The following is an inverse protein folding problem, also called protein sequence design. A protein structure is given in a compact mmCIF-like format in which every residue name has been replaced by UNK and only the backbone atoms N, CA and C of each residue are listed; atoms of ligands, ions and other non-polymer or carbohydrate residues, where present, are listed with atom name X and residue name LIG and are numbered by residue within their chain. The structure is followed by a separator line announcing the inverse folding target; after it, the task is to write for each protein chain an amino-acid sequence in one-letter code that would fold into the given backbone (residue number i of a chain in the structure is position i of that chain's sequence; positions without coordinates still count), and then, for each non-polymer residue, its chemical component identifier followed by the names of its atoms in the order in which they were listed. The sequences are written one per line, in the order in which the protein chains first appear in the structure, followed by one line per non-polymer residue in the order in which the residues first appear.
data_IF_596603476423
#
_entry.id   IF_596603476423
#
_cell.length_a   1.000
_cell.length_b   1.000
_cell.length_c   1.000
_cell.angle_alpha   90.00
_cell.angle_beta   90.00
_cell.angle_gamma   90.00
#
_symmetry.space_group_name_H-M   'P 1'
#
loop_
_entity.id
_entity.type
_entity.pdbx_description
1 polymer ?
#
# COMPACT_ATOMS: atom_id res chain seq x y z
N UNK A 1 17.07 6.04 -34.17
CA UNK A 1 17.00 5.07 -33.04
C UNK A 1 17.73 4.03 -32.90
N UNK A 2 18.58 3.70 -32.19
CA UNK A 2 19.32 2.74 -32.04
C UNK A 2 18.94 1.72 -31.64
N UNK A 3 18.69 0.31 -32.38
CA UNK A 3 18.13 -0.68 -31.25
C UNK A 3 18.73 -1.53 -29.70
N UNK A 4 18.29 -0.69 -28.81
CA UNK A 4 19.13 -1.40 -27.89
C UNK A 4 18.90 -3.18 -27.84
N UNK A 5 20.70 -3.14 -27.91
CA UNK A 5 21.07 -4.59 -27.80
C UNK A 5 20.40 -5.45 -26.98
N UNK A 6 19.69 -6.47 -27.61
CA UNK A 6 18.66 -7.05 -27.22
C UNK A 6 19.05 -8.08 -25.65
N UNK A 7 19.86 -7.34 -24.63
CA UNK A 7 20.26 -8.19 -23.43
C UNK A 7 19.04 -8.47 -22.46
N UNK A 8 18.41 -9.76 -22.38
CA UNK A 8 17.52 -9.74 -21.58
C UNK A 8 17.91 -9.83 -20.22
N UNK A 9 17.28 -8.99 -18.79
CA UNK A 9 17.37 -8.92 -17.87
C UNK A 9 16.59 -9.63 -16.73
N UNK A 10 16.69 -10.24 -16.08
CA UNK A 10 15.80 -11.00 -14.26
C UNK A 10 16.49 -10.05 -13.40
N UNK A 11 15.73 -10.09 -12.02
CA UNK A 11 16.03 -9.94 -11.02
C UNK A 11 15.63 -10.23 -9.76
N UNK A 12 16.60 -10.27 -8.71
CA UNK A 12 16.82 -11.15 -7.20
C UNK A 12 16.31 -9.60 -6.22
N UNK A 13 15.33 -10.36 -5.79
CA UNK A 13 14.93 -9.50 -4.60
C UNK A 13 15.29 -10.43 -3.12
N UNK A 14 16.24 -9.47 -2.45
CA UNK A 14 16.55 -9.60 -1.29
C UNK A 14 15.54 -9.61 -0.34
N UNK A 15 14.85 -10.92 0.42
CA UNK A 15 13.71 -10.55 1.39
C UNK A 15 13.63 -11.42 2.73
N UNK A 16 15.13 -12.31 3.23
CA UNK A 16 15.10 -13.14 3.84
C UNK A 16 15.77 -12.82 4.92
N UNK A 17 16.09 -10.84 5.38
CA UNK A 17 16.73 -10.98 6.25
C UNK A 17 15.51 -10.40 7.88
N UNK A 18 16.05 -10.70 8.75
CA UNK A 18 15.31 -10.85 9.50
C UNK A 18 14.64 -9.49 10.53
N UNK A 19 15.14 -8.42 10.21
CA UNK A 19 14.71 -7.33 10.47
C UNK A 19 14.06 -6.59 11.86
N UNK A 20 15.61 -7.70 12.58
CA UNK A 20 15.17 -6.99 14.44
C UNK A 20 15.05 -6.16 14.55
N UNK A 21 15.67 -4.90 14.33
CA UNK A 21 15.05 -3.21 14.16
C UNK A 21 13.58 -2.81 14.54
N UNK A 22 12.98 -3.90 13.54
CA UNK A 22 11.87 -3.48 13.35
C UNK A 22 10.89 -3.71 14.74
N UNK A 23 11.19 -4.63 15.77
CA UNK A 23 11.04 -5.56 17.16
C UNK A 23 9.29 -5.65 16.39
N UNK A 24 9.45 -6.56 15.38
CA UNK A 24 7.51 -7.22 15.02
C UNK A 24 7.93 -8.71 14.84
N UNK A 25 6.76 -9.40 14.88
CA UNK A 25 6.55 -10.38 14.43
C UNK A 25 6.18 -10.84 12.80
N UNK A 26 6.13 -9.37 12.15
CA UNK A 26 6.05 -9.46 10.96
C UNK A 26 6.84 -9.59 10.64
N UNK A 27 7.84 -10.14 9.24
CA UNK A 27 8.95 -9.99 8.80
C UNK A 27 9.10 -8.56 7.86
N UNK A 28 10.10 -7.49 8.03
CA UNK A 28 10.62 -6.44 7.77
C UNK A 28 9.53 -6.02 6.00
N UNK A 29 9.89 -7.38 5.75
CA UNK A 29 9.68 -6.78 4.26
C UNK A 29 8.55 -6.89 3.59
N UNK A 30 7.36 -7.23 4.53
CA UNK A 30 5.88 -7.59 4.36
C UNK A 30 5.18 -6.36 5.45
N UNK A 31 5.80 -5.71 6.12
CA UNK A 31 5.19 -4.51 6.57
C UNK A 31 4.36 -3.88 5.26
N UNK A 32 3.30 -3.05 5.72
CA UNK A 32 2.00 -2.55 5.07
C UNK A 32 2.66 -1.22 4.83
N UNK A 33 2.52 -0.42 3.18
CA UNK A 33 2.78 0.71 2.92
C UNK A 33 1.58 0.91 1.93
N UNK A 34 1.00 2.27 2.16
CA UNK A 34 -0.31 2.19 1.31
C UNK A 34 -0.84 0.68 0.10
N UNK A 35 -1.75 0.36 1.46
CA UNK A 35 -2.02 -0.74 0.67
C UNK A 35 -1.15 -1.88 0.16
N UNK A 36 0.19 -1.96 -0.04
CA UNK A 36 0.82 -2.94 -0.67
C UNK A 36 2.11 -3.17 0.56
N UNK A 37 2.72 -4.68 0.41
CA UNK A 37 4.13 -5.04 1.42
C UNK A 37 4.86 -3.98 0.87
N UNK A 38 5.98 -3.52 1.63
CA UNK A 38 7.07 -2.99 1.64
C UNK A 38 8.09 -3.73 0.36
N UNK A 39 8.06 -4.72 0.30
CA UNK A 39 8.67 -5.32 -0.58
C UNK A 39 8.37 -5.53 -2.04
N UNK A 40 6.55 -5.47 -2.43
CA UNK A 40 5.67 -5.31 -3.90
C UNK A 40 6.16 -3.93 -3.95
N UNK A 41 6.67 -2.60 -3.56
CA UNK A 41 7.21 -1.61 -4.32
C UNK A 41 8.84 -1.30 -5.12
N UNK A 42 9.47 -2.50 -4.44
CA UNK A 42 10.40 -2.95 -5.35
C UNK A 42 10.14 -3.82 -6.66
N UNK A 43 9.47 -4.73 -6.22
CA UNK A 43 9.14 -6.33 -7.51
C UNK A 43 8.32 -4.67 -8.43
N UNK A 44 7.53 -4.11 -8.20
CA UNK A 44 6.91 -3.08 -9.14
C UNK A 44 8.03 -2.61 -9.91
N UNK A 45 9.25 -1.75 -8.94
CA UNK A 45 9.68 -1.09 -10.06
C UNK A 45 10.59 -1.95 -10.84
N UNK A 46 10.84 -3.38 -10.40
CA UNK A 46 12.30 -3.45 -11.27
C UNK A 46 10.91 -4.36 -12.64
N UNK A 47 9.76 -4.60 -12.21
CA UNK A 47 8.65 -4.96 -13.47
C UNK A 47 8.08 -4.00 -14.49
N UNK A 48 8.32 -3.15 -14.11
CA UNK A 48 8.14 -1.86 -15.17
C UNK A 48 9.33 -1.58 -15.91
N UNK A 49 10.66 -2.27 -15.83
CA UNK A 49 11.83 -1.55 -16.69
C UNK A 49 11.78 -2.76 -17.61
N UNK A 50 10.83 -4.18 -17.21
CA UNK A 50 10.81 -5.37 -18.03
C UNK A 50 11.82 -6.07 -17.34
N UNK A 51 12.10 -6.33 -16.05
CA UNK A 51 12.79 -7.29 -15.68
C UNK A 51 12.50 -8.73 -15.58
N UNK A 52 12.54 -9.87 -15.88
CA UNK A 52 11.78 -11.08 -16.13
C UNK A 52 13.22 -11.89 -16.46
N UNK A 53 13.11 -13.36 -15.53
CA UNK A 53 11.92 -13.63 -14.08
C UNK A 53 12.40 -12.67 -13.64
N UNK A 54 11.33 -12.44 -12.03
CA UNK A 54 11.71 -11.78 -10.92
C UNK A 54 11.98 -12.78 -10.14
N UNK A 55 12.43 -13.09 -8.79
CA UNK A 55 13.18 -14.02 -7.84
C UNK A 55 12.88 -13.06 -6.77
N UNK A 56 12.08 -13.57 -6.01
CA UNK A 56 12.40 -13.20 -4.41
C UNK A 56 12.80 -14.07 -3.64
N UNK A 57 13.87 -13.63 -2.77
CA UNK A 57 14.68 -14.71 -1.92
C UNK A 57 14.49 -14.62 -0.76
N UNK A 58 13.46 -15.45 0.12
CA UNK A 58 12.81 -15.29 1.25
C UNK A 58 13.29 -16.47 2.74
N UNK A 59 13.04 -16.29 3.44
CA UNK A 59 13.50 -17.24 4.77
C UNK A 59 12.52 -18.08 4.57
N UNK A 60 13.03 -19.25 5.24
CA UNK A 60 11.64 -20.55 5.33
C UNK A 60 10.64 -20.15 6.09
N UNK A 61 10.50 -19.00 6.43
CA UNK A 61 9.62 -18.69 7.72
C UNK A 61 8.31 -17.55 7.16
N UNK A 62 9.11 -17.28 6.04
CA UNK A 62 8.20 -16.14 5.19
C UNK A 62 8.29 -16.10 4.00
N UNK A 63 8.30 -17.66 3.20
CA UNK A 63 8.73 -17.62 2.03
C UNK A 63 6.97 -18.15 1.40
N UNK A 64 6.47 -18.85 2.01
CA UNK A 64 4.80 -19.15 2.09
C UNK A 64 4.01 -17.91 2.12
N UNK A 65 4.58 -16.28 2.26
CA UNK A 65 3.93 -15.20 1.73
C UNK A 65 4.15 -14.38 0.80
N UNK A 66 4.64 -15.53 -0.67
CA UNK A 66 5.26 -14.76 -1.83
C UNK A 66 4.18 -15.42 -2.81
N UNK A 67 3.64 -16.07 -2.23
CA UNK A 67 2.68 -17.49 -2.93
C UNK A 67 2.37 -17.60 -4.56
N UNK A 68 2.64 -16.12 -4.79
CA UNK A 68 2.37 -15.90 -6.44
C UNK A 68 3.29 -15.83 -7.18
N UNK A 69 4.79 -15.69 -6.87
CA UNK A 69 5.77 -15.20 -7.23
C UNK A 69 7.05 -16.69 -7.23
N UNK A 70 7.68 -16.24 -8.15
CA UNK A 70 9.10 -17.53 -8.13
C UNK A 70 9.72 -16.98 -6.80
N UNK A 71 10.09 -17.88 -5.82
CA UNK A 71 10.93 -18.18 -4.64
C UNK A 71 12.01 -18.96 -4.84
N UNK A 72 13.25 -17.95 -4.07
CA UNK A 72 14.38 -19.01 -3.43
C UNK A 72 14.26 -18.92 -2.34
N UNK A 73 14.88 -19.89 -1.43
CA UNK A 73 14.30 -19.91 -0.11
C UNK A 73 16.27 -20.18 0.13
N UNK A 74 16.64 -18.85 1.04
CA UNK A 74 17.63 -18.84 1.79
C UNK A 74 17.58 -19.85 3.29
N UNK A 75 17.94 -20.94 3.39
CA UNK A 75 17.80 -21.49 4.64
C UNK A 75 18.49 -21.11 5.48
N UNK A 76 19.79 -20.53 5.63
CA UNK A 76 20.06 -20.00 7.05
C UNK A 76 20.40 -18.72 6.28
N UNK A 77 20.99 -17.31 7.27
CA UNK A 77 21.06 -16.34 6.94
C UNK A 77 22.70 -16.32 6.70
N UNK A 78 23.46 -16.60 6.10
CA UNK A 78 24.54 -16.68 6.07
C UNK A 78 25.32 -15.49 5.41
N UNK A 79 24.47 -14.06 5.11
CA UNK A 79 24.97 -13.02 4.60
C UNK A 79 24.37 -12.75 2.99
N UNK A 80 24.14 -11.74 2.40
CA UNK A 80 23.65 -10.88 1.22
C UNK A 80 24.10 -12.01 -0.01
N UNK A 81 25.13 -12.21 -0.22
CA UNK A 81 26.22 -13.07 -0.98
C UNK A 81 25.63 -14.39 -1.33
N UNK A 82 25.33 -15.12 -0.21
CA UNK A 82 24.46 -16.37 0.16
C UNK A 82 22.96 -16.09 -0.52
N UNK A 83 22.39 -14.66 0.02
CA UNK A 83 21.15 -14.91 -0.67
C UNK A 83 21.01 -14.67 -2.29
N UNK A 84 21.30 -13.83 -2.59
CA UNK A 84 21.84 -13.75 -4.16
C UNK A 84 22.10 -15.36 -4.60
N UNK A 85 23.19 -15.95 -4.09
CA UNK A 85 23.30 -17.58 -4.39
C UNK A 85 22.10 -18.63 -4.75
N UNK A 86 21.35 -18.51 -3.16
CA UNK A 86 20.01 -19.36 -3.45
C UNK A 86 18.97 -18.89 -4.53
N UNK A 87 19.00 -18.20 -5.28
CA UNK A 87 18.37 -17.53 -6.48
C UNK A 87 19.45 -18.63 -7.62
N UNK A 88 20.25 -18.97 -7.92
CA UNK A 88 20.70 -19.45 -8.70
C UNK A 88 20.13 -20.21 -9.51
N UNK A 89 19.47 -21.13 -8.81
CA UNK A 89 18.97 -22.73 -9.81
C UNK A 89 17.97 -21.98 -10.07
N UNK A 90 16.90 -20.77 -9.88
CA UNK A 90 16.09 -20.06 -10.46
C UNK A 90 16.12 -18.88 -11.94
N UNK A 91 17.80 -18.56 -12.17
CA UNK A 91 17.85 -17.27 -13.05
C UNK A 91 19.47 -17.54 -13.66
N UNK A 92 20.08 -19.01 -13.48
CA UNK A 92 20.96 -19.45 -14.08
C UNK A 92 20.73 -19.74 -15.65
N UNK A 93 21.57 -19.20 -16.79
CA UNK A 93 20.67 -19.64 -18.45
C UNK A 93 19.40 -18.66 -18.69
N UNK A 94 18.93 -18.05 -17.72
CA UNK A 94 17.67 -17.32 -17.63
C UNK A 94 17.29 -15.92 -18.28
N UNK A 95 18.60 -15.25 -18.28
CA UNK A 95 19.31 -13.56 -18.42
C UNK A 95 20.50 -13.62 -19.00
N UNK A 96 20.74 -12.61 -19.41
CA UNK A 96 21.96 -11.73 -19.73
C UNK A 96 22.51 -10.91 -18.60
N UNK A 97 21.83 -10.30 -18.09
CA UNK A 97 21.98 -9.65 -17.07
C UNK A 97 21.19 -9.42 -15.62
N UNK A 98 21.35 -9.52 -14.36
CA UNK A 98 20.93 -10.25 -13.15
C UNK A 98 20.80 -8.54 -12.28
N UNK A 99 19.93 -8.37 -12.16
CA UNK A 99 19.52 -7.06 -11.46
C UNK A 99 19.19 -7.38 -9.82
N UNK A 100 20.15 -7.16 -8.54
CA UNK A 100 20.16 -7.50 -7.58
C UNK A 100 19.56 -6.53 -6.79
N UNK A 101 18.45 -6.62 -5.59
CA UNK A 101 17.74 -5.03 -4.95
C UNK A 101 17.33 -5.80 -3.64
N UNK A 102 17.83 -4.49 -2.96
CA UNK A 102 17.23 -4.85 -1.49
C UNK A 102 15.55 -4.74 -1.21
N UNK A 103 14.90 -5.88 -0.79
CA UNK A 103 13.06 -5.66 -0.58
C UNK A 103 12.74 -5.07 0.57
N UNK A 104 14.13 -3.59 1.16
CA UNK A 104 13.65 -2.29 1.90
C UNK A 104 13.74 -1.81 1.39
N UNK A 105 13.87 -1.06 0.05
CA UNK A 105 13.82 0.30 -0.59
C UNK A 105 12.79 0.67 -1.21
N UNK A 106 11.64 0.80 -1.05
CA UNK A 106 9.78 1.03 -0.82
C UNK A 106 10.06 2.20 -2.05
N UNK A 107 10.95 3.53 -1.92
CA UNK A 107 11.17 4.20 -2.76
C UNK A 107 11.76 4.35 -3.75
N UNK A 108 11.90 3.46 -4.07
CA UNK A 108 12.83 3.42 -5.46
C UNK A 108 12.35 3.24 -6.58
N UNK A 109 12.42 4.26 -7.69
CA UNK A 109 11.94 4.64 -8.87
C UNK A 109 12.39 3.42 -9.89
N UNK A 110 11.22 3.16 -11.09
CA UNK A 110 11.68 2.69 -12.11
C UNK A 110 12.69 3.40 -12.78
N UNK A 111 12.65 4.78 -12.64
CA UNK A 111 13.73 5.68 -13.41
C UNK A 111 14.88 5.00 -13.30
N UNK A 112 15.73 5.45 -11.77
CA UNK A 112 16.49 5.13 -11.29
C UNK A 112 17.14 3.65 -11.68
N UNK A 113 16.59 2.41 -11.63
CA UNK A 113 16.16 1.27 -12.01
C UNK A 113 16.87 1.37 -13.59
N UNK A 114 16.36 1.84 -14.50
CA UNK A 114 16.65 2.10 -15.69
C UNK A 114 17.73 2.44 -16.36
N UNK A 115 18.06 4.25 -15.30
CA UNK A 115 19.77 4.38 -15.55
C UNK A 115 20.86 3.83 -15.38
N UNK A 116 20.64 3.08 -13.99
CA UNK A 116 21.80 1.88 -13.62
C UNK A 116 22.05 1.11 -14.53
N UNK A 117 20.45 0.05 -15.16
CA UNK A 117 20.83 -0.93 -16.33
C UNK A 117 21.21 -0.28 -17.25
N UNK A 118 21.00 1.35 -17.87
CA UNK A 118 21.69 1.91 -18.85
C UNK A 118 22.88 1.92 -18.80
N UNK A 119 23.78 2.99 -17.90
CA UNK A 119 24.60 3.03 -17.08
C UNK A 119 25.69 1.76 -17.58
N UNK A 120 25.37 0.21 -16.88
CA UNK A 120 25.59 -1.15 -16.79
C UNK A 120 26.29 -1.40 -18.33
N UNK A 121 24.71 -1.17 -19.48
CA UNK A 121 25.43 -1.88 -20.48
C UNK A 121 26.00 -1.00 -21.65
N UNK A 122 26.22 0.47 -21.46
CA UNK A 122 26.79 1.08 -21.85
C UNK A 122 28.15 1.11 -21.63
N UNK A 123 28.51 1.05 -20.46
CA UNK A 123 30.44 0.75 -19.90
C UNK A 123 30.75 -0.68 -20.33
N UNK A 124 30.11 -1.70 -20.99
CA UNK A 124 30.08 -3.00 -20.80
C UNK A 124 30.39 -3.83 -19.93
N UNK A 125 30.30 -3.32 -18.27
CA UNK A 125 30.46 -3.92 -17.00
C UNK A 125 30.34 -5.26 -17.18
N UNK A 126 30.91 -5.38 -16.40
CA UNK A 126 30.72 -6.94 -15.36
C UNK A 126 29.82 -6.80 -13.99
N UNK A 127 29.84 -5.80 -13.33
CA UNK A 127 29.07 -5.17 -12.53
C UNK A 127 29.22 -3.59 -12.25
N UNK A 128 27.51 -3.75 -11.98
CA UNK A 128 27.58 -1.92 -12.00
C UNK A 128 27.16 -1.79 -10.13
N UNK A 129 27.26 -0.87 -9.80
CA UNK A 129 27.09 -0.34 -8.27
C UNK A 129 26.38 0.62 -7.99
N UNK A 130 25.05 0.70 -7.47
CA UNK A 130 24.31 1.76 -7.54
C UNK A 130 24.63 2.56 -5.98
N UNK A 131 25.67 3.82 -6.48
CA UNK A 131 25.90 4.57 -4.80
C UNK A 131 25.11 5.79 -4.67
N UNK A 132 25.00 6.16 -3.36
CA UNK A 132 24.38 7.36 -2.96
C UNK A 132 24.99 8.39 -2.19
N UNK A 133 24.52 9.47 -1.61
CA UNK A 133 25.10 10.32 -0.06
C UNK A 133 24.40 10.76 0.69
N UNK A 134 23.42 10.33 1.23
CA UNK A 134 23.00 10.23 2.31
C UNK A 134 22.92 11.39 3.36
N UNK A 135 21.93 12.26 4.13
CA UNK A 135 22.09 13.03 5.34
C UNK A 135 23.12 11.84 6.49
N UNK A 136 22.74 11.21 6.79
CA UNK A 136 22.75 10.00 7.88
C UNK A 136 23.77 9.13 7.23
N UNK A 137 25.18 8.77 7.15
CA UNK A 137 25.22 7.93 6.79
C UNK A 137 25.30 6.29 7.41
N UNK A 138 24.84 6.20 8.86
CA UNK A 138 24.08 4.66 9.22
C UNK A 138 25.43 3.90 8.90
N UNK A 139 25.12 3.15 8.90
CA UNK A 139 25.95 1.43 8.64
C UNK A 139 25.81 1.28 7.16
N UNK A 140 25.76 1.98 6.24
CA UNK A 140 26.11 1.69 5.08
C UNK A 140 27.35 1.60 4.55
N UNK A 141 27.37 0.17 3.94
CA UNK A 141 29.51 0.01 2.96
C UNK A 141 29.49 1.68 2.73
N UNK A 142 30.92 1.32 2.60
CA UNK A 142 31.32 2.79 2.14
C UNK A 142 32.03 2.42 0.53
N UNK A 143 31.94 3.59 -0.50
CA UNK A 143 32.20 3.05 -1.84
C UNK A 143 33.98 3.57 -1.92
N UNK A 144 34.66 2.97 -1.55
CA UNK A 144 35.83 3.38 -2.31
C UNK A 144 36.09 3.70 -3.34
N UNK A 145 36.53 5.06 -4.05
CA UNK A 145 37.82 5.09 -5.60
C UNK A 145 38.74 4.99 -5.44
N UNK A 146 39.71 4.40 -6.60
CA UNK A 146 40.80 4.65 -6.77
C UNK A 146 41.30 5.69 -7.30
N UNK A 147 42.45 6.27 -7.62
CA UNK A 147 43.13 7.23 -8.20
C UNK A 147 42.40 7.69 -9.62
N UNK A 148 42.16 7.19 -10.45
CA UNK A 148 41.08 7.21 -11.93
C UNK A 148 40.17 7.39 -11.28
N UNK A 149 39.61 7.23 -10.35
CA UNK A 149 38.26 7.65 -9.89
C UNK A 149 37.09 6.31 -9.97
N UNK A 150 37.43 5.33 -10.49
CA UNK A 150 36.94 4.25 -10.22
C UNK A 150 37.27 3.44 -9.25
N UNK A 151 35.67 2.47 -9.43
CA UNK A 151 35.64 1.38 -8.30
C UNK A 151 36.67 1.08 -7.67
N UNK A 152 37.42 1.14 -6.28
CA UNK A 152 38.48 0.13 -5.63
C UNK A 152 37.84 -1.04 -5.04
N UNK A 153 36.95 -0.47 -4.05
CA UNK A 153 36.56 -1.47 -2.92
C UNK A 153 35.14 -1.41 -2.65
N UNK A 154 34.20 -1.83 -2.15
CA UNK A 154 33.18 -1.33 -0.62
C UNK A 154 33.26 -2.28 0.47
N UNK A 155 33.55 -1.10 1.79
CA UNK A 155 33.98 -1.47 2.79
C UNK A 155 32.70 -1.27 3.47
N UNK A 156 31.84 -2.51 4.22
CA UNK A 156 30.69 -2.27 5.35
C UNK A 156 30.91 -1.91 6.39
N UNK A 157 30.24 -0.95 6.90
CA UNK A 157 30.40 0.00 7.93
C UNK A 157 31.20 -0.48 9.24
N UNK A 158 30.75 -1.85 10.03
CA UNK A 158 31.51 -2.42 10.92
C UNK A 158 33.26 -3.10 10.51
N UNK A 159 33.38 -3.08 9.28
CA UNK A 159 34.57 -3.72 8.89
C UNK A 159 35.78 -1.84 8.64
N UNK A 160 35.03 -1.14 8.41
CA UNK A 160 36.33 0.17 7.82
C UNK A 160 36.76 0.64 9.10
N UNK A 161 37.23 1.02 8.73
CA UNK A 161 38.62 1.77 8.96
C UNK A 161 38.18 3.45 9.86
N UNK A 162 38.71 3.92 10.76
CA UNK A 162 37.85 5.48 11.15
C UNK A 162 38.06 6.40 9.34
N UNK A 163 39.57 6.35 8.49
CA UNK A 163 40.05 7.23 7.69
C UNK A 163 38.34 6.62 6.75
N UNK A 164 38.29 5.26 6.67
CA UNK A 164 37.28 4.93 5.94
C UNK A 164 35.58 5.69 6.06
N UNK A 165 35.11 5.38 7.69
CA UNK A 165 33.91 5.62 7.58
C UNK A 165 33.22 7.54 7.32
N UNK A 166 34.60 7.90 7.26
CA UNK A 166 34.32 9.58 6.67
C UNK A 166 34.04 9.54 5.24
N UNK A 167 33.93 8.53 4.58
CA UNK A 167 33.16 8.58 2.87
C UNK A 167 32.20 8.93 3.17
N UNK A 168 31.91 9.91 2.26
CA UNK A 168 30.23 10.15 2.10
C UNK A 168 29.07 9.23 0.92
N UNK A 169 30.35 8.72 -0.07
CA UNK A 169 29.71 7.65 -1.06
C UNK A 169 29.72 6.43 -0.32
N UNK A 170 28.19 6.26 -0.26
CA UNK A 170 27.78 4.36 0.01
C UNK A 170 26.84 4.09 -1.14
N UNK A 171 27.16 2.58 -0.56
CA UNK A 171 26.65 1.59 -1.22
C UNK A 171 25.31 1.19 -0.94
N UNK A 172 24.15 1.48 -2.17
CA UNK A 172 22.91 1.38 -2.00
C UNK A 172 22.52 -0.23 -1.51
N UNK A 173 22.95 -0.89 -2.16
CA UNK A 173 22.96 -2.83 -1.91
C UNK A 173 22.20 -3.48 -3.16
N UNK A 174 21.84 -2.22 -4.44
CA UNK A 174 21.63 -2.70 -5.48
C UNK A 174 22.61 -2.31 -6.56
N UNK A 175 22.67 -3.42 -7.68
CA UNK A 175 23.36 -3.80 -8.34
C UNK A 175 22.98 -4.39 -9.58
N UNK A 176 23.51 -4.15 -10.67
CA UNK A 176 23.40 -5.02 -12.21
C UNK A 176 24.79 -5.72 -11.97
N UNK A 177 24.54 -7.21 -12.33
CA UNK A 177 25.79 -7.61 -12.90
C UNK A 177 25.26 -8.87 -13.84
N UNK A 178 26.50 -9.00 -14.70
CA UNK A 178 26.74 -9.74 -16.07
C UNK A 178 26.15 -11.33 -15.51
N UNK A 179 24.88 -11.80 -15.80
CA UNK A 179 25.07 -13.59 -15.58
C UNK A 179 26.33 -14.29 -15.23
N UNK A 180 26.72 -14.42 -16.68
CA UNK A 180 27.84 -15.28 -16.85
C UNK A 180 28.76 -14.68 -15.61
N UNK A 181 29.37 -13.94 -15.37
CA UNK A 181 29.98 -13.23 -14.10
C UNK A 181 29.37 -13.40 -12.61
N UNK A 182 28.11 -13.26 -12.19
CA UNK A 182 27.83 -13.03 -11.20
C UNK A 182 27.75 -14.96 -10.50
N UNK A 183 27.53 -15.74 -10.36
CA UNK A 183 27.38 -17.09 -10.37
C UNK A 183 28.72 -17.27 -10.32
N UNK A 184 30.04 -17.71 -10.82
CA UNK A 184 31.26 -18.27 -10.64
C UNK A 184 32.08 -17.17 -9.65
N UNK A 185 31.48 -15.99 -9.40
CA UNK A 185 32.19 -14.64 -8.69
C UNK A 185 31.35 -15.32 -6.91
N UNK A 186 30.70 -15.55 -6.54
CA UNK A 186 29.66 -15.79 -5.81
C UNK A 186 29.88 -17.50 -4.87
N UNK A 187 30.45 -18.54 -5.75
CA UNK A 187 30.79 -19.50 -5.26
C UNK A 187 32.44 -19.37 -4.65
N UNK A 188 33.15 -18.38 -4.53
CA UNK A 188 34.86 -17.48 -4.00
C UNK A 188 34.20 -16.68 -2.95
N UNK A 189 32.98 -16.27 -3.13
CA UNK A 189 33.00 -15.72 -1.40
C UNK A 189 33.30 -16.15 -0.21
N UNK A 190 33.67 -15.66 0.27
CA UNK A 190 34.47 -16.36 2.14
C UNK A 190 34.34 -15.96 3.26
N UNK A 191 33.54 -16.06 4.43
CA UNK A 191 33.15 -15.37 5.73
C UNK A 191 33.99 -14.56 6.74
N UNK A 192 35.24 -14.44 5.57
CA UNK A 192 36.38 -12.99 5.88
C UNK A 192 35.82 -12.08 6.74
N UNK A 193 34.61 -11.53 7.43
CA UNK A 193 34.99 -10.13 8.06
C UNK A 193 34.03 -10.52 9.21
N UNK A 194 34.30 -9.17 9.55
CA UNK A 194 33.58 -9.01 11.32
C UNK A 194 32.05 -10.00 12.16
N UNK A 195 31.23 -10.41 11.13
CA UNK A 195 29.79 -10.74 11.25
C UNK A 195 30.19 -12.04 10.53
N UNK A 196 31.32 -12.73 10.06
CA UNK A 196 31.41 -14.42 9.37
C UNK A 196 30.27 -14.26 8.28
N UNK A 197 29.90 -13.46 7.35
CA UNK A 197 28.77 -13.73 6.45
C UNK A 197 29.68 -13.66 5.10
N UNK A 198 28.52 -14.42 4.52
CA UNK A 198 29.17 -14.02 3.08
C UNK A 198 28.84 -12.35 2.11
N UNK A 199 29.24 -11.56 2.10
CA UNK A 199 29.15 -10.44 1.61
C UNK A 199 28.61 -9.97 0.08
N UNK A 200 27.93 -9.49 0.14
CA UNK A 200 27.84 -9.54 -2.20
C UNK A 200 28.63 -8.43 -2.68
N UNK A 201 28.95 -7.68 -1.19
CA UNK A 201 30.33 -6.25 -1.17
C UNK A 201 31.46 -7.02 -1.86
N UNK A 202 31.86 -7.90 -1.08
CA UNK A 202 32.97 -9.06 -1.61
C UNK A 202 33.11 -9.45 -3.15
N UNK A 203 32.45 -9.54 -3.73
CA UNK A 203 31.89 -10.28 -4.94
C UNK A 203 32.58 -8.91 -6.26
N UNK A 204 32.15 -7.57 -5.53
CA UNK A 204 32.70 -6.72 -6.45
C UNK A 204 33.89 -6.48 -6.34
N UNK A 205 34.81 -6.41 -5.28
CA UNK A 205 36.46 -6.65 -5.35
C UNK A 205 37.27 -7.96 -5.67
N UNK A 206 36.60 -8.92 -6.10
CA UNK A 206 36.87 -9.62 -6.47
C UNK A 206 36.76 -9.90 -8.07
N UNK A 207 35.72 -9.11 -8.79
CA UNK A 207 35.99 -8.76 -10.00
C UNK A 207 36.76 -7.65 -10.55
N UNK A 208 37.09 -6.42 -9.65
CA UNK A 208 38.08 -6.27 -9.87
C UNK A 208 39.55 -6.48 -9.73
N UNK A 209 39.64 -7.66 -9.23
CA UNK A 209 40.77 -8.07 -9.10
C UNK A 209 40.90 -8.65 -9.85
N UNK A 210 40.07 -9.78 -10.64
CA UNK A 210 40.44 -9.89 -11.82
C UNK A 210 40.31 -9.18 -13.30
N UNK A 211 40.44 -7.93 -12.92
CA UNK A 211 40.58 -6.66 -14.24
C UNK A 211 39.60 -6.69 -14.56
N UNK A 212 38.31 -6.96 -14.13
CA UNK A 212 36.84 -6.88 -14.94
C UNK A 212 36.02 -5.51 -14.37
N UNK A 213 35.84 -4.47 -15.40
CA UNK A 213 35.08 -3.94 -15.65
C UNK A 213 34.30 -3.26 -14.33
N UNK A 214 34.10 -2.92 -12.95
CA UNK A 214 32.83 -2.77 -12.64
C UNK A 214 32.75 -0.93 -12.62
N UNK A 215 31.65 -0.52 -12.73
CA UNK A 215 30.93 0.72 -13.26
C UNK A 215 29.95 1.27 -11.48
N UNK A 216 30.06 2.02 -11.10
CA UNK A 216 29.31 2.97 -9.90
C UNK A 216 28.44 3.94 -11.03
N UNK A 217 27.49 4.27 -10.83
CA UNK A 217 26.19 5.03 -10.79
C UNK A 217 26.03 5.43 -9.43
N UNK A 218 26.12 6.54 -9.52
CA UNK A 218 25.58 7.50 -8.18
C UNK A 218 24.39 8.10 -8.66
N UNK A 219 22.92 7.32 -7.50
CA UNK A 219 22.07 8.28 -7.55
C UNK A 219 21.46 9.27 -7.66
N UNK A 220 20.58 10.25 -8.15
CA UNK A 220 20.82 11.90 -7.56
C UNK A 220 19.70 12.03 -6.31
N UNK A 221 18.84 11.83 -6.21
CA UNK A 221 18.15 11.72 -4.75
C UNK A 221 17.93 10.46 -3.69
N UNK A 222 19.15 10.84 -2.63
CA UNK A 222 19.21 10.01 -1.36
C UNK A 222 18.08 9.15 -0.94
N UNK A 223 17.00 9.64 -1.19
CA UNK A 223 15.55 9.20 -0.43
C UNK A 223 15.28 8.19 -1.17
N UNK A 224 15.49 8.52 -2.28
CA UNK A 224 15.16 6.70 -3.66
C UNK A 224 15.47 5.42 -3.28
N UNK A 225 16.84 5.67 -2.54
CA UNK A 225 18.12 4.17 -2.47
C UNK A 225 17.97 4.19 -1.40
N UNK A 226 17.41 4.85 -0.14
CA UNK A 226 17.54 4.73 1.14
C UNK A 226 16.37 3.43 1.96
N UNK A 227 17.08 2.29 2.45
CA UNK A 227 16.64 1.74 3.01
C UNK A 227 16.27 1.81 4.24
N UNK A 228 14.85 0.59 4.78
CA UNK A 228 13.66 0.92 5.32
C UNK A 228 14.12 -0.24 6.78
N UNK A 229 14.60 0.41 8.20
CA UNK A 229 15.07 -0.81 8.92
C UNK A 229 14.36 -0.58 10.42
N UNK A 230 13.47 0.22 10.68
CA UNK A 230 12.62 0.84 11.96
C UNK A 230 11.43 1.43 11.87
N UNK A 231 10.70 1.12 12.44
CA UNK A 231 9.23 1.67 12.25
C UNK A 231 9.29 3.25 12.26
N UNK A 232 10.13 3.97 12.26
CA UNK A 232 10.41 5.61 12.48
C UNK A 232 10.94 5.42 10.62
N UNK A 233 11.22 4.92 10.15
CA UNK A 233 12.51 5.06 8.98
C UNK A 233 10.67 4.80 7.73
N UNK A 234 9.61 3.92 8.64
CA UNK A 234 8.75 3.40 7.69
C UNK A 234 7.66 4.00 7.41
N UNK A 235 7.60 4.89 8.72
CA UNK A 235 6.41 6.16 8.76
C UNK A 235 7.12 7.14 7.78
N UNK A 236 8.54 7.33 7.89
CA UNK A 236 8.79 8.48 6.42
C UNK A 236 8.86 7.98 5.45
N UNK A 237 9.10 6.47 5.06
CA UNK A 237 8.80 5.83 3.42
C UNK A 237 7.70 6.07 3.35
N UNK A 238 6.30 6.05 4.26
CA UNK A 238 5.17 6.23 3.94
C UNK A 238 4.68 7.45 3.49
N UNK A 239 5.16 8.49 4.36
CA UNK A 239 4.77 9.69 4.17
C UNK A 239 4.85 10.31 2.78
N UNK A 240 6.31 9.61 2.21
CA UNK A 240 7.01 10.21 1.20
C UNK A 240 6.15 9.33 -0.44
N UNK A 241 5.94 7.90 -0.17
CA UNK A 241 5.06 7.41 -1.18
C UNK A 241 3.54 8.44 -0.50
N UNK A 242 2.92 8.71 0.12
CA UNK A 242 1.93 9.34 0.10
C UNK A 242 1.74 10.71 -0.62
N UNK A 243 2.99 11.26 -0.84
CA UNK A 243 3.09 12.50 -1.45
C UNK A 243 3.20 12.21 -2.71
N UNK A 244 3.69 11.23 -3.08
CA UNK A 244 3.65 10.56 -4.67
C UNK A 244 2.57 10.34 -5.25
N UNK A 245 1.75 9.13 -4.34
CA UNK A 245 0.81 9.28 -4.83
C UNK A 245 -0.32 10.06 -4.81
N UNK A 246 -0.32 11.17 -3.76
CA UNK A 246 -1.47 12.04 -3.99
C UNK A 246 -1.03 13.53 -5.19
N UNK A 247 0.13 13.48 -5.40
CA UNK A 247 1.04 14.51 -6.06
C UNK A 247 0.40 13.24 -7.89
N UNK A 248 0.28 12.43 -7.99
CA UNK A 248 -0.19 11.68 -9.21
C UNK A 248 -1.50 11.95 -9.17
N UNK A 249 -2.69 11.68 -8.14
CA UNK A 249 -4.21 11.87 -8.04
C UNK A 249 -4.11 13.51 -8.31
N UNK A 250 -3.69 14.16 -8.00
CA UNK A 250 -3.36 15.78 -8.47
C UNK A 250 -3.46 16.11 -9.81
N UNK A 251 -2.27 15.48 -9.99
CA UNK A 251 -1.62 15.71 -11.69
C UNK A 251 -3.03 15.03 -12.93
N UNK A 252 -3.69 13.96 -12.31
CA UNK A 252 -4.79 13.08 -13.36
C UNK A 252 -6.15 14.02 -12.88
N UNK A 253 -5.88 15.26 -12.30
CA UNK A 253 -6.95 16.16 -12.50
C UNK A 253 -8.55 16.15 -11.30
N UNK A 254 -7.56 15.51 -10.12
CA UNK A 254 -8.02 15.32 -8.45
C UNK A 254 -8.23 16.78 -7.63
N UNK A 255 -8.79 16.99 -6.95
CA UNK A 255 -8.72 18.19 -5.76
C UNK A 255 -8.20 17.26 -4.52
N UNK A 256 -7.40 17.53 -4.15
CA UNK A 256 -7.20 17.34 -2.81
C UNK A 256 -6.46 18.23 -1.83
N UNK A 257 -7.25 18.60 -1.30
CA UNK A 257 -7.57 19.93 -0.25
C UNK A 257 -6.28 20.60 0.52
N UNK A 258 -5.95 19.04 1.13
CA UNK A 258 -4.67 18.96 2.18
C UNK A 258 -3.94 17.74 1.67
N UNK A 259 -3.28 17.44 0.80
CA UNK A 259 -2.66 16.39 0.77
C UNK A 259 -1.39 15.54 1.90
N UNK A 260 -1.28 16.51 3.09
CA UNK A 260 -0.38 15.99 3.88
C UNK A 260 -1.32 15.28 4.91
N UNK A 261 -2.28 15.35 5.19
CA UNK A 261 -3.17 14.87 5.92
C UNK A 261 -3.89 13.57 5.33
N UNK A 262 -4.01 13.36 4.25
CA UNK A 262 -4.86 12.77 2.92
C UNK A 262 -4.05 11.30 2.99
N UNK A 263 -4.85 10.39 2.92
CA UNK A 263 -4.02 9.02 2.92
C UNK A 263 -4.90 8.12 1.99
N UNK A 264 -4.21 7.47 0.66
CA UNK A 264 -4.76 7.25 -0.65
C UNK A 264 -3.88 6.05 -0.71
N UNK A 265 -4.46 4.42 -0.47
CA UNK A 265 -3.55 3.42 -0.92
C UNK A 265 -3.75 3.19 -2.52
N UNK A 266 -2.16 3.00 -3.40
CA UNK A 266 -1.84 2.77 -4.24
C UNK A 266 -3.03 2.39 -5.56
N UNK A 267 -3.82 1.44 -4.84
CA UNK A 267 -4.75 1.01 -5.36
C UNK A 267 -5.99 1.58 -5.88
N UNK A 268 -6.25 2.72 -5.27
CA UNK A 268 -7.44 3.17 -5.30
C UNK A 268 -7.64 3.94 -6.47
N UNK A 269 -8.43 3.95 -7.38
CA UNK A 269 -9.15 4.78 -8.22
C UNK A 269 -9.66 6.04 -8.14
N UNK A 270 -8.95 7.09 -8.32
CA UNK A 270 -9.96 8.63 -8.45
C UNK A 270 -9.75 9.08 -9.56
N UNK A 271 -11.46 9.32 -10.33
CA UNK A 271 -12.05 9.94 -11.17
C UNK A 271 -11.19 11.99 -11.13
N UNK A 272 -11.38 12.08 -12.24
CA UNK A 272 -11.28 13.87 -12.39
C UNK A 272 -12.14 14.37 -11.97
N UNK A 273 -11.98 15.44 -11.28
CA UNK A 273 -12.99 16.32 -11.14
C UNK A 273 -13.29 15.97 -9.60
N UNK A 274 -13.06 14.77 -8.72
CA UNK A 274 -13.14 14.45 -7.58
C UNK A 274 -12.73 15.13 -6.48
N UNK A 275 -13.31 15.26 -5.41
CA UNK A 275 -12.27 16.38 -4.48
C UNK A 275 -12.75 15.52 -3.02
N UNK A 276 -11.20 15.37 -2.44
CA UNK A 276 -11.08 14.48 -1.21
C UNK A 276 -10.47 15.79 -0.22
N UNK A 277 -11.38 15.84 0.46
CA UNK A 277 -11.06 16.70 1.91
C UNK A 277 -10.62 16.71 3.10
N UNK A 278 -9.66 17.08 3.70
CA UNK A 278 -8.45 16.98 4.97
C UNK A 278 -8.72 15.98 5.94
N UNK A 279 -8.07 15.23 6.47
CA UNK A 279 -8.18 13.89 7.50
C UNK A 279 -8.76 13.03 6.16
N UNK A 280 -8.86 12.50 5.45
CA UNK A 280 -9.34 11.64 4.74
C UNK A 280 -8.84 10.55 4.48
N UNK A 281 -8.78 9.08 5.06
CA UNK A 281 -8.29 8.02 4.70
C UNK A 281 -9.08 6.90 3.71
N UNK A 282 -8.19 7.03 2.25
CA UNK A 282 -8.89 6.30 1.27
C UNK A 282 -8.25 4.51 1.08
N UNK A 283 -8.58 3.41 1.18
CA UNK A 283 -8.01 2.16 0.82
C UNK A 283 -8.62 0.96 -0.18
N UNK A 284 -7.49 -0.08 -0.24
CA UNK A 284 -8.00 -0.98 -0.73
C UNK A 284 -8.07 -1.12 -2.37
N UNK A 285 -8.75 -1.38 -2.47
CA UNK A 285 -9.89 -1.46 -3.94
C UNK A 285 -10.67 -0.31 -4.49
N UNK A 286 -10.73 0.70 -3.43
CA UNK A 286 -11.98 1.90 -3.69
C UNK A 286 -11.71 2.45 -5.04
N UNK A 287 -12.85 3.09 -5.07
CA UNK A 287 -13.44 3.73 -6.32
C UNK A 287 -14.02 5.27 -6.24
N UNK A 288 -13.72 6.11 -6.41
CA UNK A 288 -14.32 7.10 -6.64
C UNK A 288 -14.76 8.29 -8.03
N UNK A 289 -15.68 8.26 -8.55
CA UNK A 289 -16.17 8.61 -9.90
C UNK A 289 -15.89 10.10 -9.31
N UNK A 290 -16.45 10.79 -10.92
CA UNK A 290 -15.99 12.25 -11.34
C UNK A 290 -16.89 13.04 -10.75
N UNK A 291 -17.17 14.59 -9.70
CA UNK A 291 -17.42 14.87 -9.10
C UNK A 291 -18.36 14.20 -8.03
N UNK A 292 -17.52 13.74 -7.65
CA UNK A 292 -17.54 12.94 -6.09
C UNK A 292 -16.84 13.77 -4.93
N UNK A 293 -17.70 14.26 -3.47
CA UNK A 293 -16.87 14.93 -2.69
C UNK A 293 -17.05 14.19 -1.63
N UNK A 294 -15.38 13.84 -1.17
CA UNK A 294 -15.03 12.80 0.56
C UNK A 294 -14.57 13.51 1.36
N UNK A 295 -15.18 13.47 2.21
CA UNK A 295 -14.78 14.13 3.97
C UNK A 295 -15.25 15.37 4.27
N UNK A 296 -14.79 15.81 4.77
CA UNK A 296 -13.64 15.59 5.92
C UNK A 296 -13.40 14.37 6.55
N UNK A 297 -12.50 14.01 7.37
CA UNK A 297 -12.58 12.91 8.42
C UNK A 297 -13.47 11.52 7.90
N UNK A 298 -13.66 11.30 6.51
CA UNK A 298 -13.86 10.07 5.87
C UNK A 298 -12.90 9.27 6.35
N UNK A 299 -13.34 8.01 6.52
CA UNK A 299 -12.83 6.35 5.81
C UNK A 299 -13.51 5.88 5.11
N UNK A 300 -12.92 5.08 3.92
CA UNK A 300 -13.77 4.41 2.71
C UNK A 300 -11.95 3.02 2.98
N UNK A 301 -13.20 2.20 2.74
CA UNK A 301 -12.38 0.68 2.63
C UNK A 301 -12.98 -0.26 1.31
N UNK A 302 -12.32 -0.21 0.47
CA UNK A 302 -13.02 -1.35 -0.86
C UNK A 302 -14.73 -1.11 -0.96
N UNK A 303 -14.69 0.43 -1.18
CA UNK A 303 -16.11 0.96 -1.45
C UNK A 303 -15.87 1.65 -3.01
N UNK A 304 -17.32 1.83 -3.27
CA UNK A 304 -17.61 2.69 -4.59
C UNK A 304 -18.27 3.84 -4.19
N UNK A 305 -17.69 4.93 -5.04
CA UNK A 305 -18.93 6.22 -4.93
C UNK A 305 -18.72 6.54 -6.55
N UNK A 306 -19.97 6.61 -6.60
CA UNK A 306 -20.88 6.96 -8.18
C UNK A 306 -20.44 8.79 -8.08
N UNK A 307 -20.59 8.61 -9.40
CA UNK A 307 -21.03 10.00 -9.82
C UNK A 307 -21.18 11.16 -9.13
N UNK A 308 -20.74 12.56 -8.59
CA UNK A 308 -21.55 13.26 -7.90
C UNK A 308 -22.32 13.29 -6.32
N UNK A 309 -21.72 12.02 -5.75
CA UNK A 309 -22.16 11.55 -4.42
C UNK A 309 -21.52 12.17 -3.75
N UNK A 310 -21.73 12.52 -2.53
CA UNK A 310 -21.34 12.93 -1.48
C UNK A 310 -21.28 12.21 -0.23
N UNK A 311 -19.75 12.33 0.39
CA UNK A 311 -19.69 11.43 1.90
C UNK A 311 -18.79 12.24 2.61
N UNK A 312 -19.87 12.44 3.73
CA UNK A 312 -18.77 12.85 5.34
C UNK A 312 -20.03 14.17 5.38
N UNK A 313 -19.59 14.95 6.54
CA UNK A 313 -17.93 14.49 7.33
C UNK A 313 -18.41 13.05 8.24
N UNK A 314 -16.93 12.55 8.89
CA UNK A 314 -17.06 11.65 9.76
C UNK A 314 -17.91 10.42 9.07
N UNK A 315 -17.81 10.05 7.71
CA UNK A 315 -18.27 8.53 7.43
C UNK A 315 -17.15 7.46 7.83
N UNK A 316 -18.19 6.63 7.65
CA UNK A 316 -17.14 5.23 7.38
C UNK A 316 -18.07 4.36 6.65
N UNK A 317 -17.33 3.94 4.92
CA UNK A 317 -17.67 3.43 4.61
C UNK A 317 -16.81 1.48 4.66
N UNK A 318 -17.26 1.03 4.97
CA UNK A 318 -16.83 -0.29 4.71
C UNK A 318 -16.96 -1.29 3.47
N UNK A 319 -16.08 -2.25 3.54
CA UNK A 319 -16.24 -3.32 2.56
C UNK A 319 -17.67 -3.34 1.79
N UNK A 320 -17.74 -3.81 0.24
CA UNK A 320 -18.74 -3.75 -0.32
C UNK A 320 -20.01 -2.49 -0.07
N UNK A 321 -19.53 -1.49 0.27
CA UNK A 321 -20.08 -0.20 0.22
C UNK A 321 -20.61 0.17 -1.26
N UNK A 322 -21.34 0.43 -1.44
CA UNK A 322 -21.94 1.03 -2.79
C UNK A 322 -22.20 2.25 -2.93
N UNK A 323 -22.26 3.54 -3.28
CA UNK A 323 -22.88 4.91 -3.53
C UNK A 323 -23.38 5.02 -5.32
N UNK A 324 -24.80 5.30 -5.27
CA UNK A 324 -24.46 5.38 -6.74
C UNK A 324 -24.59 6.96 -6.75
N UNK A 325 -24.76 7.54 -8.19
CA UNK A 325 -24.69 9.19 -8.62
C UNK A 325 -25.74 9.81 -7.92
N UNK A 326 -25.20 10.70 -7.55
CA UNK A 326 -25.75 11.51 -6.14
C UNK A 326 -26.17 11.27 -5.18
N UNK A 327 -25.91 9.99 -4.96
CA UNK A 327 -26.45 9.68 -3.32
C UNK A 327 -25.04 10.06 -2.20
N UNK A 328 -26.23 9.95 -0.84
CA UNK A 328 -25.28 10.92 0.02
C UNK A 328 -25.33 9.88 1.23
N UNK A 329 -23.93 9.86 2.07
CA UNK A 329 -23.49 9.22 3.12
C UNK A 329 -23.23 10.55 3.72
N UNK A 330 -24.26 11.05 5.06
CA UNK A 330 -23.64 12.61 5.77
C UNK A 330 -23.22 12.48 6.93
N UNK A 331 -23.00 13.35 7.91
CA UNK A 331 -22.16 13.73 9.29
C UNK A 331 -22.65 11.75 9.90
N UNK A 332 -21.64 11.50 10.54
CA UNK A 332 -21.80 10.49 11.21
C UNK A 332 -22.37 9.20 10.75
N UNK A 333 -22.43 8.58 9.73
CA UNK A 333 -23.01 7.54 8.65
C UNK A 333 -21.85 6.51 8.70
N UNK A 334 -22.28 5.03 9.29
CA UNK A 334 -21.52 4.05 8.89
C UNK A 334 -22.14 2.76 7.63
N UNK A 335 -21.67 2.58 7.08
CA UNK A 335 -22.24 1.38 5.98
C UNK A 335 -21.12 0.53 5.65
N UNK A 336 -22.00 -0.81 5.47
CA UNK A 336 -21.37 -1.98 5.11
C UNK A 336 -21.65 -2.97 3.94
N UNK A 337 -21.33 -3.24 3.06
CA UNK A 337 -21.97 -4.60 2.15
C UNK A 337 -23.41 -4.00 1.94
N UNK A 338 -23.48 -2.21 1.60
CA UNK A 338 -24.61 -1.88 1.22
C UNK A 338 -24.79 -1.37 -0.04
N UNK A 339 -25.83 -1.22 -0.63
CA UNK A 339 -26.43 -0.08 -2.17
C UNK A 339 -27.28 1.09 -1.80
N UNK A 340 -26.41 1.93 -1.84
CA UNK A 340 -27.47 3.48 -2.13
C UNK A 340 -27.65 4.01 -3.36
N UNK A 341 -29.12 3.46 -3.72
CA UNK A 341 -29.77 4.20 -4.66
C UNK A 341 -29.44 5.67 -5.43
N UNK A 342 -29.34 6.10 -6.95
CA UNK A 342 -29.36 7.10 -7.11
C UNK A 342 -29.81 8.63 -6.74
N UNK A 343 -29.71 9.53 -6.16
CA UNK A 343 -29.61 10.57 -5.29
C UNK A 343 -30.34 10.50 -3.79
N UNK A 344 -30.66 9.29 -3.58
CA UNK A 344 -31.08 8.33 -2.06
C UNK A 344 -30.18 9.27 -0.89
N UNK A 345 -30.66 9.82 0.05
CA UNK A 345 -29.88 10.31 1.36
C UNK A 345 -29.66 9.22 2.55
N UNK A 346 -28.41 9.34 2.95
CA UNK A 346 -28.58 9.04 4.34
C UNK A 346 -27.77 9.74 5.11
N UNK A 347 -28.76 11.02 5.69
CA UNK A 347 -27.80 12.56 5.84
C UNK A 347 -27.23 11.99 7.55
N UNK A 348 -27.74 11.45 8.32
CA UNK A 348 -26.99 12.09 9.47
C UNK A 348 -27.25 10.65 10.46
N UNK A 349 -26.11 10.31 11.46
CA UNK A 349 -26.29 9.33 12.26
C UNK A 349 -26.74 8.08 12.39
N UNK A 350 -26.61 7.07 11.44
CA UNK A 350 -26.98 6.14 11.00
C UNK A 350 -26.16 4.88 10.59
N UNK A 351 -26.31 3.58 10.71
CA UNK A 351 -25.94 2.17 10.34
C UNK A 351 -26.74 1.68 9.51
N UNK A 352 -26.07 1.60 8.21
CA UNK A 352 -26.67 1.00 7.17
C UNK A 352 -25.67 -0.63 6.72
N UNK A 353 -26.24 -1.25 7.49
CA UNK A 353 -25.65 -2.71 7.16
C UNK A 353 -26.34 -3.65 6.20
N UNK A 354 -26.15 -4.56 5.42
CA UNK A 354 -26.27 -5.22 4.49
C UNK A 354 -27.87 -5.23 4.45
N UNK A 355 -27.83 -4.13 3.55
CA UNK A 355 -28.84 -3.30 2.84
C UNK A 355 -29.04 -2.66 1.60
N UNK A 356 -30.27 -3.03 1.02
CA UNK A 356 -30.33 -2.23 -0.42
C UNK A 356 -31.31 -1.66 -0.38
N UNK A 357 -30.98 0.05 -0.59
CA UNK A 357 -32.05 1.21 -1.14
C UNK A 357 -32.23 1.84 -1.93
N UNK A 358 -33.24 1.62 -2.55
CA UNK A 358 -33.47 2.36 -3.85
C UNK A 358 -33.51 3.68 -4.51
N UNK A 359 -33.82 4.08 -5.44
CA UNK A 359 -33.40 5.69 -6.10
C UNK A 359 -34.03 6.37 -5.22
N UNK A 360 -33.90 7.75 -4.49
CA UNK A 360 -34.37 9.00 -4.90
C UNK A 360 -34.84 8.81 -2.76
N UNK A 361 -34.91 7.47 -2.09
CA UNK A 361 -35.47 7.33 -0.82
C UNK A 361 -34.28 8.63 -0.06
N UNK A 362 -34.97 8.97 1.11
CA UNK A 362 -34.72 9.99 2.21
C UNK A 362 -34.71 8.98 3.91
N UNK A 363 -33.43 8.46 4.04
CA UNK A 363 -33.25 7.99 5.44
C UNK A 363 -32.73 8.97 6.17
N UNK A 364 -33.98 9.17 7.60
CA UNK A 364 -33.78 10.81 8.15
C UNK A 364 -32.56 9.89 9.45
N UNK A 365 -32.38 10.80 10.05
CA UNK A 365 -30.96 10.52 11.39
C UNK A 365 -31.60 9.59 12.66
N UNK A 366 -30.83 8.66 12.90
CA UNK A 366 -30.76 7.46 13.88
C UNK A 366 -31.28 6.36 13.37
N UNK A 367 -31.58 5.97 11.80
CA UNK A 367 -31.90 4.57 11.38
C UNK A 367 -31.02 4.28 11.48
N UNK A 368 -30.89 2.67 11.81
CA UNK A 368 -30.45 1.35 11.96
C UNK A 368 -31.55 -0.03 11.03
N UNK A 369 -30.32 -0.53 10.12
CA UNK A 369 -30.64 -1.67 9.91
C UNK A 369 -30.12 -3.10 10.90
N UNK A 370 -31.13 -3.55 11.92
CA UNK A 370 -30.24 -4.76 12.54
C UNK A 370 -30.22 -5.84 11.58
N UNK A 371 -28.90 -6.00 11.13
CA UNK A 371 -28.95 -6.95 10.39
C UNK A 371 -27.99 -8.35 10.53
N UNK A 372 -27.83 -8.60 12.15
CA UNK A 372 -27.31 -9.78 12.43
C UNK A 372 -28.66 -10.21 13.54
N UNK A 373 -28.88 -11.29 13.42
CA UNK A 373 -29.86 -11.62 14.66
C UNK A 373 -29.25 -12.73 15.62
N UNK A 374 -29.44 -13.57 16.85
CA UNK A 374 -29.33 -14.22 17.49
C UNK A 374 -28.40 -15.71 17.10
N UNK A 375 -28.76 -15.94 16.09
CA UNK A 375 -27.91 -17.09 15.44
C UNK A 375 -26.59 -16.67 14.70
N UNK A 376 -25.93 -15.15 14.61
CA UNK A 376 -25.32 -14.29 14.17
C UNK A 376 -25.27 -14.70 12.57
N UNK A 377 -26.31 -15.01 11.94
CA UNK A 377 -26.70 -15.08 11.12
C UNK A 377 -26.49 -13.75 10.00
N UNK A 378 -26.20 -13.01 8.91
CA UNK A 378 -26.34 -12.25 8.67
C UNK A 378 -27.58 -11.76 7.42
N UNK A 379 -28.76 -10.65 7.73
CA UNK A 379 -29.80 -10.94 7.10
C UNK A 379 -30.04 -9.19 6.66
N UNK A 380 -30.39 -9.32 5.38
CA UNK A 380 -30.66 -7.99 4.22
C UNK A 380 -31.69 -7.05 4.65
N UNK A 381 -31.78 -6.12 4.46
CA UNK A 381 -32.84 -5.23 4.88
C UNK A 381 -32.89 -4.43 2.82
N UNK A 382 -34.43 -4.64 2.53
CA UNK A 382 -34.49 -4.00 1.50
C UNK A 382 -35.47 -3.19 1.73
N UNK A 383 -34.98 -1.38 1.32
CA UNK A 383 -35.98 -0.75 0.81
C UNK A 383 -35.86 0.03 -0.46
N UNK A 384 -37.17 0.40 -0.74
CA UNK A 384 -37.23 0.33 -2.40
C UNK A 384 -37.10 1.93 -2.90
N UNK A 385 -37.72 2.35 -3.90
CA UNK A 385 -37.43 3.80 -4.21
C UNK A 385 -38.35 4.24 -3.66
N UNK A 386 -37.99 6.48 -3.37
CA UNK A 386 -38.60 7.49 -2.99
C UNK A 386 -39.23 6.99 -1.53
N UNK A 387 -38.85 6.21 -0.93
CA UNK A 387 -39.27 5.81 0.42
C UNK A 387 -38.63 6.49 1.50
N UNK A 388 -39.28 7.27 3.01
CA UNK A 388 -39.27 7.93 3.28
C UNK A 388 -39.26 7.24 5.24
N UNK A 389 -38.58 7.87 5.44
CA UNK A 389 -38.16 7.69 7.17
C UNK A 389 -38.18 8.92 8.00
N UNK A 390 -38.86 8.66 9.25
CA UNK A 390 -38.71 9.29 10.50
C UNK A 390 -37.55 9.04 11.06
N UNK A 391 -37.07 9.92 11.62
CA UNK A 391 -35.97 9.84 12.51
C UNK A 391 -36.44 8.32 13.76
N UNK A 392 -34.83 7.81 14.15
CA UNK A 392 -34.85 6.98 15.15
C UNK A 392 -35.92 5.41 14.94
N UNK A 393 -35.62 5.04 13.80
CA UNK A 393 -35.93 3.65 13.67
C UNK A 393 -34.87 2.68 13.54
N UNK A 394 -35.63 1.47 13.52
CA UNK A 394 -34.80 0.15 13.63
C UNK A 394 -35.17 -0.85 12.81
N UNK A 395 -34.81 -0.88 11.28
CA UNK A 395 -35.32 -1.69 10.56
C UNK A 395 -34.45 -3.72 11.19
N UNK A 396 -35.79 -4.42 11.50
CA UNK A 396 -34.78 -6.19 12.06
C UNK A 396 -35.24 -6.86 10.66
N UNK A 397 -33.82 -6.92 10.50
CA UNK A 397 -33.85 -7.77 8.83
C UNK A 397 -34.00 -9.40 8.87
N UNK A 398 -33.98 -10.27 8.73
CA UNK A 398 -35.00 -9.98 7.00
C UNK A 398 -36.41 -9.16 6.90
N UNK A 399 -36.30 -7.36 5.92
CA UNK A 399 -37.41 -6.96 6.25
C UNK A 399 -37.43 -6.17 4.46
N UNK A 400 -38.45 -6.03 4.36
CA UNK A 400 -38.91 -5.28 3.14
C UNK A 400 -39.66 -4.53 2.96
N UNK A 401 -39.32 -2.88 2.25
CA UNK A 401 -40.48 -1.64 2.73
C UNK A 401 -40.59 -1.14 1.01
N UNK A 402 -41.62 -1.59 0.66
CA UNK A 402 -41.57 -1.22 -1.19
C UNK A 402 -41.76 0.18 -1.21
N UNK A 403 -42.12 0.67 -2.39
CA UNK A 403 -42.14 1.73 -3.22
C UNK A 403 -42.58 3.22 -2.80
N UNK A 404 -42.26 4.18 -2.50
CA UNK A 404 -42.97 5.36 -1.92
C UNK A 404 -43.42 5.11 -0.49
N UNK A 405 -43.62 4.08 0.59
CA UNK A 405 -43.70 4.40 1.87
C UNK A 405 -43.14 5.20 2.64
N UNK A 406 -44.19 5.39 3.68
CA UNK A 406 -43.00 6.52 5.13
C UNK A 406 -43.39 5.58 6.37
N UNK A 407 -42.30 5.86 6.99
CA UNK A 407 -41.81 5.19 8.17
C UNK A 407 -41.80 6.05 9.52
N UNK A 408 -43.03 6.27 10.35
CA UNK A 408 -43.02 7.22 11.65
C UNK A 408 -41.81 6.80 11.96
N UNK A 409 -41.59 8.32 12.60
CA UNK A 409 -40.15 8.50 13.74
C UNK A 409 -40.30 7.33 14.96
N UNK A 410 -39.24 6.62 15.42
CA UNK A 410 -39.19 5.76 16.86
C UNK A 410 -39.59 4.28 16.31
N UNK A 411 -39.85 4.10 15.16
CA UNK A 411 -40.67 2.84 14.82
C UNK A 411 -39.21 1.58 15.01
N UNK A 412 -40.08 0.64 15.49
CA UNK A 412 -39.37 -0.54 14.83
C UNK A 412 -39.98 -1.55 14.05
N UNK A 413 -39.74 -1.83 13.10
CA UNK A 413 -40.14 -2.37 11.90
C UNK A 413 -39.67 -3.63 11.98
N UNK A 414 -40.29 -5.15 11.97
CA UNK A 414 -39.93 -6.13 11.90
C UNK A 414 -41.03 -7.10 11.19
N UNK A 415 -42.11 -6.47 10.35
CA UNK A 415 -42.49 -6.94 9.43
C UNK A 415 -42.20 -5.61 7.96
N UNK A 416 -42.88 -6.51 6.73
CA UNK A 416 -42.60 -5.77 5.62
C UNK A 416 -43.76 -4.96 5.44
N UNK A 417 -43.25 -4.19 5.01
CA UNK A 417 -44.48 -2.62 4.27
C UNK A 417 -44.56 -2.81 3.15
N UNK A 418 -45.76 -2.96 2.37
CA UNK A 418 -46.27 -2.10 1.37
C UNK A 418 -45.88 -1.17 0.80
N UNK A 419 -46.03 -0.94 -0.91
CA UNK A 419 -45.78 -0.20 -1.33
C UNK A 419 -46.86 1.04 -1.05
N UNK A 420 -46.41 2.39 -0.75
CA UNK A 420 -47.30 3.63 -0.87
C UNK A 420 -48.04 3.56 1.17
N UNK A 421 -47.32 2.49 1.60
CA UNK A 421 -48.07 2.69 2.96
C UNK A 421 -47.16 3.48 3.79
N UNK A 422 -48.20 4.02 5.20
CA UNK A 422 -47.48 4.42 6.58
C UNK A 422 -47.41 3.80 7.26
N UNK A 423 -46.35 3.18 7.67
CA UNK A 423 -45.85 2.07 8.69
C UNK A 423 -45.41 3.09 10.25
N UNK A 424 -46.27 2.30 11.17
CA UNK A 424 -46.10 3.24 12.70
C UNK A 424 -46.14 1.96 13.74
N UNK A 425 -44.83 1.95 14.16
CA UNK A 425 -44.18 0.38 14.40
C UNK A 425 -43.84 1.19 16.25
N UNK A 426 -44.70 1.89 17.16
CA UNK A 426 -43.75 2.71 18.42
C UNK A 426 -45.49 2.79 19.62
N UNK A 427 -44.95 3.02 20.82
CA UNK A 427 -45.55 3.38 21.60
C UNK A 427 -46.63 4.43 21.79
N UNK A 428 -48.60 4.11 21.62
CA UNK A 428 -48.77 5.55 22.09
C UNK A 428 -48.41 6.90 22.87
N UNK A 429 -48.22 7.54 22.89
CA UNK A 429 -47.71 8.76 23.77
C UNK A 429 -49.07 9.01 24.95
N UNK A 430 -48.42 8.52 26.12
CA UNK A 430 -49.10 9.20 26.95
C UNK A 430 -48.92 10.37 27.73
N UNK A 431 -49.40 11.68 28.19
CA UNK A 431 -49.08 12.55 28.89
C UNK A 431 -49.28 12.32 30.04
N UNK A 432 -48.89 13.30 31.34
CA UNK A 432 -49.03 12.85 32.68
C UNK A 432 -49.58 14.55 32.63
N UNK A 433 -50.08 15.17 33.16
CA UNK A 433 -50.48 16.30 33.73
C UNK A 433 -49.74 16.89 35.03
N UNK A 434 -49.20 17.92 34.97
CA UNK A 434 -48.51 18.16 36.65
C UNK A 434 -47.20 17.44 36.98
N UNK A 435 -47.18 16.03 36.10
CA UNK A 435 -46.01 15.44 36.86
C UNK A 435 -44.38 16.36 36.59
N UNK A 436 -44.34 16.98 35.70
CA UNK A 436 -43.41 18.05 35.27
C UNK A 436 -42.98 19.04 36.31
N UNK A 437 -43.40 19.30 37.00
CA UNK A 437 -43.08 20.14 38.25
C UNK A 437 -42.47 19.68 39.75
N UNK A 438 -43.05 18.23 39.72
CA UNK A 438 -42.85 18.18 41.15
C UNK A 438 -41.05 17.83 41.48
N UNK A 439 -40.54 19.15 41.75
CA UNK A 439 -39.23 18.72 42.56
C UNK A 439 -39.36 17.89 44.04
N UNK A 440 -38.78 16.97 44.14
CA UNK A 440 -38.87 16.52 45.24
C UNK A 440 -37.44 16.98 45.96
N UNK A 441 -37.64 18.07 47.13
CA UNK A 441 -36.83 18.24 48.26
C UNK A 441 -36.06 17.46 48.77
#
# INVERSE_FOLDING_TARGET
MAKSSGRTLAAVVMAAGLGTRMRSELPKHLHPLLGRRMVDWVLRSAAEIGADPLVVVASPTSAASFGDLEVAVQEQPLGTGDAVRSARAALEGRADDVLVLSGDTPLLTPAVLQELVDVHRRADAWATVLSFEPDDLKQYGRVLRNGDGGLAAIVEARDATQEQLVVREVNSSIYVFRAERLWPVLDRLAPHNAQGELYLTDSVELLVAEGGRVAVHKGGDPVETEGVNTRAELAAAAAELRNRVNEAHMLAGVTIVDPQSTWIDDDVVLEPDAVIHPFTVIRGTSRIASGAEIGPHAVLVDAVVGERALVGPFCYLRPGTVLEAGAKAGSFVEMKNSRIGERTKVPHLSYIGDADIGEGSNIAAGNITANQDHSREKNRTVIGRNVRTGVDNTFVAPVTIGDDAWIAAGSVITEDVPAGALAIARARQVTKEGRGGERND
#
